data_IF_587831585234
#
_entry.id   IF_587831585234
#
_cell.length_a   1.000
_cell.length_b   1.000
_cell.length_c   1.000
_cell.angle_alpha   90.00
_cell.angle_beta   90.00
_cell.angle_gamma   90.00
#
_symmetry.space_group_name_H-M   'P 1'
#
loop_
_entity.id
_entity.type
_entity.pdbx_description
1 polymer ?
#
# COMPACT_ATOMS: atom_id res chain seq x y z
N UNK A 1 -9.18 16.68 -8.42
CA UNK A 1 -9.05 16.37 -7.24
C UNK A 1 -7.36 16.32 -7.10
N UNK A 2 -6.93 15.71 -7.60
CA UNK A 2 -5.52 15.43 -8.01
C UNK A 2 -4.48 16.57 -7.63
N UNK A 3 -5.10 18.04 -8.29
CA UNK A 3 -3.92 18.93 -7.91
C UNK A 3 -4.29 19.78 -6.68
N UNK A 4 -5.20 19.31 -5.89
CA UNK A 4 -5.54 19.50 -4.68
C UNK A 4 -4.36 18.90 -3.92
N UNK A 5 -4.12 17.66 -3.96
CA UNK A 5 -3.34 16.70 -3.39
C UNK A 5 -1.96 17.12 -3.66
N UNK A 6 -1.61 17.19 -4.78
CA UNK A 6 0.20 18.12 -5.01
C UNK A 6 0.06 19.25 -4.15
N UNK A 7 -1.13 20.01 -4.45
CA UNK A 7 -0.94 21.72 -3.86
C UNK A 7 -0.59 21.01 -2.31
N UNK A 8 -1.14 20.31 -1.45
CA UNK A 8 -1.21 19.83 -0.35
C UNK A 8 0.53 20.27 0.20
N UNK A 9 0.56 20.39 1.64
CA UNK A 9 1.96 20.50 2.28
C UNK A 9 1.81 19.96 3.79
N UNK A 10 1.04 19.51 4.39
CA UNK A 10 0.94 19.08 5.37
C UNK A 10 0.70 17.47 5.39
N UNK A 11 0.35 16.34 5.90
CA UNK A 11 0.30 14.98 5.85
C UNK A 11 -1.79 14.73 6.31
N UNK A 12 -1.91 16.20 6.84
CA UNK A 12 -3.28 16.19 7.42
C UNK A 12 -4.12 16.43 5.88
N UNK A 13 -3.82 17.70 5.39
CA UNK A 13 -4.38 18.21 4.04
C UNK A 13 -4.15 16.96 2.91
N UNK A 14 -3.03 16.31 2.89
CA UNK A 14 -3.29 14.78 2.00
C UNK A 14 -3.93 14.50 2.31
N UNK A 15 -4.82 13.77 3.53
CA UNK A 15 -5.32 12.61 3.83
C UNK A 15 -6.39 13.02 3.49
N UNK A 16 -6.77 14.82 3.66
CA UNK A 16 -8.18 15.07 3.25
C UNK A 16 -8.59 15.09 1.51
N UNK A 17 -7.39 15.15 1.25
CA UNK A 17 -7.75 15.35 -0.20
C UNK A 17 -8.20 13.83 -0.27
N UNK A 18 -7.11 13.29 0.09
CA UNK A 18 -7.50 11.58 -0.60
C UNK A 18 -8.74 10.69 -0.11
N UNK A 19 -9.16 10.95 1.16
CA UNK A 19 -10.05 10.87 1.45
C UNK A 19 -11.50 11.31 0.80
N UNK A 20 -11.20 12.68 -0.07
CA UNK A 20 -12.50 12.80 -0.91
C UNK A 20 -12.68 12.31 -2.42
N UNK A 21 -11.50 12.02 -2.61
CA UNK A 21 -11.48 11.13 -3.74
C UNK A 21 -11.88 9.68 -3.52
N UNK A 22 -11.62 9.13 -2.50
CA UNK A 22 -12.31 7.55 -2.24
C UNK A 22 -13.92 7.89 -2.23
N UNK A 23 -14.03 8.98 -1.41
CA UNK A 23 -15.47 9.18 -1.39
C UNK A 23 -16.12 9.77 -2.87
N UNK A 24 -15.27 10.19 -3.70
CA UNK A 24 -16.34 10.35 -5.22
C UNK A 24 -16.38 8.71 -6.33
N UNK A 25 -15.05 8.19 -5.66
CA UNK A 25 -14.86 6.58 -6.29
C UNK A 25 -16.14 5.96 -5.77
N UNK A 26 -17.02 6.13 -4.46
CA UNK A 26 -17.75 5.54 -4.25
C UNK A 26 -19.63 5.50 -4.95
N UNK A 27 -19.52 6.75 -5.44
CA UNK A 27 -20.46 7.67 -6.33
C UNK A 27 -20.19 7.36 -7.21
N UNK A 28 -18.95 6.95 -7.94
CA UNK A 28 -18.78 6.53 -9.50
C UNK A 28 -17.96 5.08 -9.45
N UNK A 29 -18.59 4.13 -9.14
CA UNK A 29 -17.52 3.02 -9.17
C UNK A 29 -17.12 2.11 -10.41
N UNK A 30 -15.93 2.64 -10.46
CA UNK A 30 -15.75 1.77 -11.50
C UNK A 30 -15.05 0.45 -11.66
N UNK A 31 -14.63 0.33 -10.60
CA UNK A 31 -13.93 -1.19 -9.68
C UNK A 31 -14.78 -1.59 -8.49
N UNK A 32 -14.79 -3.07 -8.10
CA UNK A 32 -15.10 -3.23 -7.13
C UNK A 32 -14.12 -3.91 -5.93
N UNK A 33 -14.11 -3.24 -4.99
CA UNK A 33 -12.90 -3.99 -4.17
C UNK A 33 -13.20 -5.10 -3.13
N UNK A 34 -12.38 -5.82 -3.85
CA UNK A 34 -12.56 -7.95 -2.90
C UNK A 34 -12.29 -7.93 -1.70
N UNK A 35 -10.92 -6.89 -1.29
CA UNK A 35 -10.26 -7.02 -0.34
C UNK A 35 -8.47 -6.29 -0.60
N UNK A 36 -7.93 -6.77 0.50
CA UNK A 36 -6.08 -6.56 0.46
C UNK A 36 -5.66 -7.60 -0.39
N UNK A 37 -4.60 -7.65 -0.76
CA UNK A 37 -3.12 -8.14 -0.65
C UNK A 37 -3.09 -9.05 0.49
N UNK A 38 -3.09 -9.92 0.54
CA UNK A 38 -1.86 -10.87 1.73
C UNK A 38 -0.77 -11.20 0.90
N UNK A 39 0.22 -10.65 1.81
CA UNK A 39 1.83 -11.51 0.84
C UNK A 39 1.82 -12.75 1.84
N UNK A 40 1.83 -14.05 1.14
CA UNK A 40 2.09 -15.51 1.61
C UNK A 40 3.29 -15.76 0.87
N UNK A 41 4.15 -16.36 2.01
CA UNK A 41 5.76 -16.64 1.55
C UNK A 41 6.49 -18.08 2.21
N UNK A 42 6.96 -18.87 1.54
CA UNK A 42 7.45 -20.38 2.28
C UNK A 42 8.71 -19.98 1.81
N UNK A 43 9.58 -19.92 2.98
CA UNK A 43 11.49 -20.17 2.56
C UNK A 43 11.68 -21.45 3.42
N UNK A 44 13.21 -21.90 3.19
CA UNK A 44 13.57 -22.59 3.89
C UNK A 44 13.51 -22.24 4.90
N UNK A 45 13.85 -23.13 6.60
CA UNK A 45 14.02 -23.02 7.97
C UNK A 45 14.78 -22.19 8.25
N UNK A 46 16.16 -22.54 7.52
CA UNK A 46 17.16 -21.23 7.99
C UNK A 46 17.06 -19.96 7.63
N UNK A 47 16.09 -19.41 6.91
CA UNK A 47 16.42 -18.39 5.62
C UNK A 47 15.36 -17.31 6.91
N UNK A 48 15.87 -16.31 7.41
CA UNK A 48 14.96 -15.10 8.04
C UNK A 48 14.71 -14.15 7.24
N UNK A 49 13.44 -13.67 6.96
CA UNK A 49 13.03 -12.60 5.94
C UNK A 49 12.43 -11.56 6.73
N UNK A 50 12.15 -10.59 5.94
CA UNK A 50 11.44 -9.10 6.69
C UNK A 50 10.03 -9.51 7.27
N UNK A 51 10.16 -8.73 8.35
CA UNK A 51 8.49 -8.65 9.02
C UNK A 51 7.65 -8.28 7.85
N UNK A 52 7.62 -7.06 6.97
CA UNK A 52 6.76 -7.01 6.18
C UNK A 52 7.38 -7.09 4.69
N UNK A 53 6.75 -7.95 3.90
CA UNK A 53 7.19 -8.38 2.70
C UNK A 53 7.04 -7.37 1.87
N UNK A 54 8.22 -6.90 0.79
CA UNK A 54 8.32 -6.01 -0.01
C UNK A 54 7.09 -6.14 -0.93
N UNK A 55 6.37 -5.26 -1.52
CA UNK A 55 5.23 -4.91 -2.62
C UNK A 55 6.10 -5.55 -4.16
N UNK A 56 7.84 -5.26 -4.45
CA UNK A 56 8.20 -6.45 -5.24
C UNK A 56 9.48 -6.76 -4.79
N UNK A 57 9.70 -7.90 -5.75
CA UNK A 57 10.28 -9.22 -5.03
C UNK A 57 12.57 -8.49 -4.96
N UNK A 58 12.14 -8.30 -3.29
CA UNK A 58 13.72 -7.90 -3.31
C UNK A 58 14.48 -8.90 -2.07
N UNK A 59 15.74 -8.54 -2.26
CA UNK A 59 16.09 -9.60 -1.09
C UNK A 59 17.04 -9.17 0.21
N UNK A 60 16.67 -7.71 0.21
CA UNK A 60 16.54 -6.86 1.64
C UNK A 60 16.73 -7.22 2.75
N UNK A 61 17.31 -7.25 3.78
CA UNK A 61 17.21 -7.74 5.06
C UNK A 61 17.19 -9.53 4.77
N UNK A 62 16.87 -10.24 3.65
CA UNK A 62 16.86 -11.57 3.98
C UNK A 62 18.35 -12.06 4.62
N UNK A 63 18.19 -12.79 5.32
CA UNK A 63 19.73 -13.26 6.12
C UNK A 63 19.86 -14.71 6.15
N UNK A 64 20.93 -15.57 6.15
CA UNK A 64 21.14 -17.24 6.38
C UNK A 64 21.25 -17.18 8.09
N UNK A 65 20.62 -18.05 8.78
CA UNK A 65 21.16 -18.49 10.17
C UNK A 65 22.26 -19.33 10.04
#
# INVERSE_FOLDING_TARGET
>A
MRDVYIAATTPAEKKAAAEAVQKHQTQAVTHVHLGEWIGVSAVRSNITTPAVPSPVTAFWAVTKK
#
